data_IF_543918579074
#
_entry.id   IF_543918579074
#
_cell.length_a   1.000
_cell.length_b   1.000
_cell.length_c   1.000
_cell.angle_alpha   90.00
_cell.angle_beta   90.00
_cell.angle_gamma   90.00
#
_symmetry.space_group_name_H-M   'P 1'
#
loop_
_entity.id
_entity.type
_entity.pdbx_description
1 polymer ?
#
# COMPACT_ATOMS: atom_id res chain seq x y z
N UNK A 1 36.51 17.09 -25.06
CA UNK A 1 35.20 17.03 -24.39
C UNK A 1 33.89 16.61 -24.63
N UNK A 2 33.94 16.59 -26.13
CA UNK A 2 32.25 16.07 -26.80
C UNK A 2 32.27 14.09 -26.88
N UNK A 3 33.20 13.83 -27.00
CA UNK A 3 33.10 12.14 -27.67
C UNK A 3 33.31 11.63 -25.84
N UNK A 4 32.49 12.05 -25.10
CA UNK A 4 32.39 11.18 -23.67
C UNK A 4 31.24 11.38 -23.64
N UNK A 5 30.34 12.33 -23.83
CA UNK A 5 29.06 12.83 -23.36
C UNK A 5 28.06 11.82 -23.90
N UNK A 6 28.38 11.14 -25.31
CA UNK A 6 27.55 10.31 -26.35
C UNK A 6 28.01 8.86 -25.54
N UNK A 7 28.49 7.92 -25.41
CA UNK A 7 28.91 7.04 -24.82
C UNK A 7 28.17 6.96 -23.50
N UNK A 8 27.80 7.81 -22.73
CA UNK A 8 26.65 7.63 -21.52
C UNK A 8 25.63 7.56 -21.57
N UNK A 9 24.93 8.47 -22.85
CA UNK A 9 24.00 8.46 -23.64
C UNK A 9 23.03 6.75 -23.96
N UNK A 10 24.26 6.11 -24.45
CA UNK A 10 24.00 4.64 -25.43
C UNK A 10 23.86 3.67 -24.09
N UNK A 11 24.33 4.35 -22.91
CA UNK A 11 24.12 2.64 -21.82
C UNK A 11 22.70 2.77 -21.31
N UNK A 12 21.37 3.95 -21.61
CA UNK A 12 20.77 4.15 -21.22
C UNK A 12 19.11 3.31 -22.04
N UNK A 13 19.30 2.87 -22.84
CA UNK A 13 18.71 2.06 -23.73
C UNK A 13 18.96 0.66 -23.97
N UNK A 14 19.64 -0.19 -22.78
CA UNK A 14 19.67 -1.15 -22.66
C UNK A 14 18.40 -1.51 -21.49
N UNK A 15 17.34 -2.32 -22.42
CA UNK A 15 16.49 -2.82 -21.60
C UNK A 15 14.84 -2.59 -21.55
N UNK A 16 14.11 -1.77 -22.01
CA UNK A 16 12.82 -2.17 -21.97
C UNK A 16 12.48 -3.83 -22.73
N UNK A 17 12.98 -4.54 -22.21
CA UNK A 17 11.88 -6.01 -22.48
C UNK A 17 10.52 -5.65 -21.75
N UNK A 18 9.86 -5.54 -22.43
CA UNK A 18 7.93 -5.28 -22.25
C UNK A 18 7.80 -6.81 -21.78
N UNK A 19 8.05 -7.17 -20.35
CA UNK A 19 7.61 -8.49 -19.65
C UNK A 19 6.18 -8.46 -20.33
N UNK A 20 5.58 -9.84 -20.89
CA UNK A 20 4.61 -10.05 -21.01
C UNK A 20 3.39 -10.52 -19.74
N UNK A 21 2.56 -9.34 -19.34
CA UNK A 21 1.66 -9.44 -18.32
C UNK A 21 1.25 -11.23 -18.09
N UNK A 22 0.72 -11.72 -19.52
CA UNK A 22 0.25 -12.89 -19.29
C UNK A 22 1.31 -13.82 -19.07
N UNK A 23 2.11 -13.70 -19.22
CA UNK A 23 3.37 -14.69 -18.82
C UNK A 23 3.73 -14.35 -17.38
N UNK A 24 3.85 -13.24 -16.79
CA UNK A 24 4.05 -12.95 -15.58
C UNK A 24 3.94 -13.98 -14.42
N UNK A 25 5.29 -14.08 -13.99
CA UNK A 25 4.97 -15.11 -12.85
C UNK A 25 4.25 -14.51 -11.11
N UNK A 26 3.30 -15.26 -10.73
CA UNK A 26 2.17 -15.13 -10.23
C UNK A 26 2.01 -15.74 -8.97
N UNK A 27 3.29 -16.70 -8.44
CA UNK A 27 3.13 -17.83 -7.86
C UNK A 27 3.06 -16.74 -6.32
N UNK A 28 2.97 -17.72 -5.29
CA UNK A 28 3.04 -17.74 -4.22
C UNK A 28 5.07 -17.31 -3.80
N UNK A 29 5.11 -16.07 -2.81
CA UNK A 29 6.70 -16.42 -2.18
C UNK A 29 6.58 -16.92 -0.70
N UNK A 30 5.34 -17.47 -0.43
CA UNK A 30 5.64 -18.25 0.87
C UNK A 30 5.53 -17.46 2.43
N UNK A 31 4.95 -16.24 2.64
CA UNK A 31 5.27 -15.60 3.39
C UNK A 31 3.87 -15.30 4.28
N UNK A 32 3.05 -16.00 3.42
CA UNK A 32 1.26 -15.99 3.81
C UNK A 32 1.17 -17.24 4.65
N UNK A 33 0.93 -17.74 5.98
CA UNK A 33 0.84 -19.20 6.23
C UNK A 33 -0.23 -19.87 5.68
N UNK A 34 -0.08 -21.03 5.03
CA UNK A 34 -1.24 -21.52 4.61
C UNK A 34 -2.22 -22.16 5.47
N UNK A 35 -3.45 -22.07 5.01
CA UNK A 35 -4.37 -22.32 5.48
C UNK A 35 -4.82 -23.26 6.32
N UNK A 36 -4.24 -24.25 5.95
CA UNK A 36 -4.17 -25.63 6.62
C UNK A 36 -2.99 -25.74 7.69
N UNK A 37 -1.86 -25.15 7.94
CA UNK A 37 -1.55 -25.25 8.90
C UNK A 37 -1.76 -24.27 10.26
N UNK A 38 -2.69 -23.07 9.98
CA UNK A 38 -3.56 -22.41 10.86
C UNK A 38 -4.69 -22.42 11.37
N UNK A 39 -5.46 -22.16 12.05
CA UNK A 39 -6.70 -21.89 12.01
C UNK A 39 -7.15 -20.53 12.35
N UNK A 40 -6.03 -19.84 13.24
CA UNK A 40 -6.34 -18.43 13.73
C UNK A 40 -7.03 -17.39 12.51
N UNK A 41 -7.21 -16.10 12.57
CA UNK A 41 -8.09 -15.12 11.81
C UNK A 41 -6.75 -14.25 11.64
N UNK A 42 -6.59 -14.12 10.09
CA UNK A 42 -5.07 -13.06 9.77
C UNK A 42 -5.05 -12.03 8.59
N UNK A 43 -4.71 -10.84 9.31
CA UNK A 43 -4.98 -10.00 8.18
C UNK A 43 -4.19 -9.61 7.40
N UNK A 44 -3.26 -9.11 6.28
CA UNK A 44 -1.93 -9.20 5.90
C UNK A 44 -2.38 -7.57 4.73
N UNK A 45 -1.42 -7.03 5.12
CA UNK A 45 -1.36 -5.86 3.68
C UNK A 45 0.19 -5.69 2.86
N UNK A 46 -0.39 -5.93 2.03
CA UNK A 46 1.58 -6.54 0.95
C UNK A 46 1.31 -4.90 -0.05
N UNK A 47 2.32 -4.96 -0.54
CA UNK A 47 3.22 -3.91 -1.39
C UNK A 47 3.62 -4.51 -2.11
N UNK A 48 3.60 -4.87 -3.77
CA UNK A 48 4.72 -4.85 -4.66
C UNK A 48 5.24 -3.71 -5.77
N UNK A 49 6.37 -3.55 -6.21
CA UNK A 49 6.52 -3.13 -7.52
C UNK A 49 5.63 -3.14 -8.82
N UNK A 50 5.13 -1.90 -9.05
CA UNK A 50 4.04 -2.21 -9.92
C UNK A 50 5.15 -2.76 -11.29
N UNK A 51 4.39 -3.07 -12.38
CA UNK A 51 4.40 -2.99 -13.29
C UNK A 51 4.81 -2.51 -14.62
N UNK A 52 5.86 -2.70 -15.50
CA UNK A 52 6.56 -1.96 -16.31
C UNK A 52 7.37 -1.15 -15.95
N UNK A 53 7.97 0.35 -16.90
CA UNK A 53 8.51 1.04 -16.13
C UNK A 53 8.08 2.09 -14.65
N UNK A 54 7.10 1.79 -14.79
CA UNK A 54 6.15 2.32 -13.48
C UNK A 54 6.83 1.57 -12.07
N UNK A 55 7.73 0.70 -12.34
CA UNK A 55 8.43 -0.37 -11.19
C UNK A 55 9.11 -0.02 -10.54
N UNK A 56 9.97 1.58 -11.00
CA UNK A 56 11.14 2.07 -10.83
C UNK A 56 10.78 3.12 -9.49
N UNK A 57 9.58 3.68 -10.03
CA UNK A 57 8.59 4.39 -9.25
C UNK A 57 7.50 4.44 -8.24
N UNK A 58 7.08 3.38 -8.36
CA UNK A 58 5.62 3.22 -7.22
C UNK A 58 5.46 1.21 -6.88
N UNK A 59 4.62 1.39 -6.03
CA UNK A 59 4.28 0.24 -5.99
C UNK A 59 2.45 0.06 -6.11
N UNK A 60 2.22 -1.20 -5.91
CA UNK A 60 0.70 -1.71 -6.09
C UNK A 60 0.53 -2.29 -4.33
N UNK A 61 -0.53 -2.12 -3.78
CA UNK A 61 -0.91 -2.61 -2.77
C UNK A 61 -2.22 -3.39 -2.27
N UNK A 62 -2.34 -4.39 -1.75
CA UNK A 62 -4.04 -4.95 -2.05
C UNK A 62 -4.11 -5.40 -0.19
N UNK A 63 -4.95 -5.35 0.19
CA UNK A 63 -5.21 -6.29 1.67
C UNK A 63 -5.73 -8.03 1.16
N UNK A 64 -4.81 -8.67 2.11
CA UNK A 64 -5.41 -10.09 2.46
C UNK A 64 -5.71 -10.34 3.55
N UNK A 65 -7.42 -11.08 3.98
CA UNK A 65 -7.67 -11.52 5.11
C UNK A 65 -8.07 -13.12 4.92
N UNK A 66 -7.90 -14.04 6.08
CA UNK A 66 -8.29 -15.02 6.37
C UNK A 66 -9.28 -15.24 8.00
N UNK A 67 -10.79 -15.72 7.98
CA UNK A 67 -11.41 -15.22 8.81
C UNK A 67 -10.82 -16.90 9.64
N UNK A 68 -11.25 -16.90 11.24
CA UNK A 68 -10.91 -17.88 11.69
C UNK A 68 -11.58 -19.67 11.34
N UNK A 69 -10.80 -20.44 10.85
CA UNK A 69 -11.62 -21.69 10.17
C UNK A 69 -11.49 -21.74 8.93
N UNK A 70 -11.33 -20.32 8.12
CA UNK A 70 -11.86 -20.26 6.72
C UNK A 70 -10.56 -20.97 6.20
N UNK A 71 -10.98 -21.60 4.61
CA UNK A 71 -9.74 -22.86 4.23
C UNK A 71 -8.97 -21.85 3.07
N UNK A 72 -9.35 -20.47 2.93
CA UNK A 72 -9.17 -19.63 1.68
C UNK A 72 -8.80 -18.25 2.22
N UNK A 73 -7.68 -17.25 1.57
CA UNK A 73 -7.91 -16.13 1.85
C UNK A 73 -8.60 -15.40 0.96
N UNK A 74 -9.06 -14.34 1.28
CA UNK A 74 -9.96 -13.29 0.49
C UNK A 74 -8.83 -12.08 0.50
N UNK A 75 -8.71 -11.39 -1.22
CA UNK A 75 -7.84 -10.79 -1.48
C UNK A 75 -8.50 -9.31 -2.20
N UNK A 76 -8.64 -8.07 -1.51
CA UNK A 76 -9.18 -7.06 -1.98
C UNK A 76 -7.81 -6.07 -2.62
N UNK A 77 -8.51 -5.73 -3.64
CA UNK A 77 -7.97 -4.01 -4.24
C UNK A 77 -8.13 -3.32 -5.52
N UNK A 78 -7.45 -2.97 -5.91
CA UNK A 78 -8.15 -2.19 -6.65
C UNK A 78 -7.37 -2.26 -8.49
N UNK A 79 -8.23 -2.18 -9.39
CA UNK A 79 -7.62 -2.18 -10.86
C UNK A 79 -8.50 -1.60 -11.79
N UNK A 80 -7.01 -0.23 -12.04
CA UNK A 80 -7.69 0.55 -12.87
C UNK A 80 -8.18 0.04 -14.34
N UNK A 81 -8.12 -1.16 -15.28
CA UNK A 81 -8.82 -1.82 -15.73
C UNK A 81 -10.04 -1.85 -16.13
N UNK A 82 -10.50 -2.96 -15.09
CA UNK A 82 -11.81 -3.06 -14.85
C UNK A 82 -12.61 -2.46 -15.18
N UNK A 83 -12.33 -0.70 -14.92
CA UNK A 83 -13.21 0.75 -15.13
C UNK A 83 -13.54 0.91 -16.26
N UNK A 84 -12.56 0.56 -17.07
CA UNK A 84 -12.44 0.97 -18.70
C UNK A 84 -13.40 -0.69 -19.36
N UNK A 85 -13.30 -1.56 -18.72
CA UNK A 85 -14.25 -2.79 -19.12
C UNK A 85 -15.81 -2.48 -18.61
N UNK A 86 -15.95 -1.34 -17.66
CA UNK A 86 -17.73 -1.10 -17.05
C UNK A 86 -17.59 -1.73 -16.21
N UNK A 87 -16.63 -2.25 -14.97
CA UNK A 87 -16.80 -2.87 -13.62
C UNK A 87 -16.32 -2.27 -12.85
N UNK A 88 -16.29 -2.68 -11.54
CA UNK A 88 -15.92 -1.54 -10.32
C UNK A 88 -14.50 -2.35 -10.38
N UNK A 89 -14.11 -1.13 -10.24
CA UNK A 89 -12.72 -1.02 -9.60
C UNK A 89 -11.91 -2.12 -8.84
N UNK A 90 -12.99 -2.05 -7.74
CA UNK A 90 -12.46 -3.04 -6.36
C UNK A 90 -12.64 -4.55 -7.02
N UNK A 91 -11.76 -5.16 -6.60
CA UNK A 91 -11.89 -7.02 -7.21
C UNK A 91 -11.78 -7.45 -5.20
N UNK A 92 -12.61 -8.01 -5.00
CA UNK A 92 -12.63 -9.30 -3.88
C UNK A 92 -12.68 -10.18 -4.68
N UNK A 93 -11.77 -11.63 -3.86
CA UNK A 93 -11.45 -12.64 -4.61
C UNK A 93 -10.81 -13.71 -3.63
N UNK A 94 -11.17 -15.26 -3.42
CA UNK A 94 -10.41 -15.89 -3.00
C UNK A 94 -9.24 -16.03 -3.83
N UNK A 95 -7.82 -15.71 -3.25
CA UNK A 95 -6.70 -16.25 -4.06
C UNK A 95 -5.35 -16.33 -3.36
N UNK A 96 -4.24 -16.38 -3.87
CA UNK A 96 -3.17 -16.08 -3.21
C UNK A 96 -2.68 -14.71 -2.44
N UNK A 97 -2.55 -15.17 -1.06
CA UNK A 97 -2.52 -13.55 -0.48
C UNK A 97 -1.02 -12.88 -1.30
N UNK A 98 -0.08 -13.55 -1.07
CA UNK A 98 1.51 -13.13 -1.16
C UNK A 98 1.84 -12.77 -2.36
N UNK A 99 1.16 -13.79 -3.37
CA UNK A 99 1.22 -13.93 -5.05
C UNK A 99 2.09 -12.57 -5.47
N UNK A 100 3.21 -13.29 -6.32
CA UNK A 100 3.90 -11.88 -6.75
C UNK A 100 3.11 -10.98 -7.91
N UNK A 101 2.98 -9.60 -7.82
CA UNK A 101 2.65 -8.85 -8.47
C UNK A 101 2.99 -8.93 -9.96
N UNK A 102 2.95 -9.41 -11.11
CA UNK A 102 3.49 -9.38 -12.80
C UNK A 102 5.10 -9.85 -12.30
N UNK A 103 5.40 -10.66 -11.20
CA UNK A 103 6.79 -11.31 -11.01
C UNK A 103 7.76 -9.94 -10.45
N UNK A 104 6.85 -9.63 -9.47
CA UNK A 104 7.65 -8.44 -8.81
C UNK A 104 6.99 -8.83 -7.33
N UNK A 105 8.29 -9.38 -6.30
CA UNK A 105 8.01 -9.70 -5.21
C UNK A 105 7.43 -9.09 -4.14
N UNK A 106 6.52 -9.50 -3.35
CA UNK A 106 5.76 -8.51 -2.30
C UNK A 106 6.63 -8.27 -1.38
N UNK A 107 5.96 -7.28 -0.52
CA UNK A 107 6.78 -7.00 0.83
C UNK A 107 5.05 -7.10 1.58
N UNK A 108 5.78 -7.74 2.96
CA UNK A 108 4.33 -7.52 3.88
C UNK A 108 4.54 -6.41 4.95
N UNK A 109 3.47 -5.10 4.88
CA UNK A 109 3.49 -4.43 5.47
C UNK A 109 2.89 -4.31 6.86
N UNK A 110 1.91 -5.31 7.04
CA UNK A 110 1.77 -5.55 8.45
C UNK A 110 0.80 -6.96 8.31
N UNK A 111 1.18 -7.43 9.83
CA UNK A 111 0.71 -9.30 9.80
C UNK A 111 0.34 -9.31 10.99
N UNK A 112 -1.04 -9.25 11.27
CA UNK A 112 -2.45 -9.28 12.68
C UNK A 112 -2.50 -10.41 12.49
N UNK A 113 -3.09 -11.44 13.47
CA UNK A 113 -3.73 -12.38 13.88
C UNK A 113 -4.47 -12.65 14.90
N UNK A 114 -5.01 -13.57 15.08
CA UNK A 114 -6.30 -14.33 16.06
C UNK A 114 -6.71 -13.64 16.28
N UNK A 115 -7.09 -12.72 17.58
CA UNK A 115 -8.61 -11.97 18.12
C UNK A 115 -8.39 -10.51 17.71
N UNK A 116 -7.10 -10.13 17.52
CA UNK A 116 -7.01 -8.98 17.02
C UNK A 116 -7.28 -8.79 15.27
N UNK A 117 -7.12 -9.75 14.61
CA UNK A 117 -7.23 -10.15 13.10
C UNK A 117 -9.08 -10.38 13.20
N UNK A 118 -9.46 -10.89 14.27
CA UNK A 118 -10.98 -11.26 14.18
C UNK A 118 -12.00 -10.07 14.42
N UNK A 119 -11.53 -8.90 15.00
CA UNK A 119 -11.82 -7.67 15.56
C UNK A 119 -11.85 -6.90 14.34
N UNK A 120 -10.35 -6.68 13.58
CA UNK A 120 -9.97 -6.06 12.11
C UNK A 120 -10.69 -6.46 11.02
N UNK A 121 -11.18 -7.98 10.83
CA UNK A 121 -11.72 -8.42 9.49
C UNK A 121 -13.15 -7.55 9.25
N UNK A 122 -14.48 -7.56 10.08
CA UNK A 122 -15.66 -6.96 10.19
C UNK A 122 -15.01 -5.09 9.41
N UNK A 123 -13.88 -4.80 10.66
CA UNK A 123 -13.83 -3.25 9.89
C UNK A 123 -13.48 -3.40 8.62
N UNK A 124 -12.48 -3.96 8.17
CA UNK A 124 -11.96 -3.90 6.83
C UNK A 124 -12.83 -4.25 5.67
N UNK A 125 -14.14 -4.99 6.23
CA UNK A 125 -14.99 -5.04 5.39
C UNK A 125 -15.70 -3.71 4.85
N UNK A 126 -16.02 -3.22 6.25
CA UNK A 126 -16.78 -1.88 6.37
C UNK A 126 -16.54 -0.54 5.88
N UNK A 127 -15.16 -0.58 5.62
CA UNK A 127 -13.97 0.50 5.06
C UNK A 127 -13.93 0.31 3.68
N UNK A 128 -14.01 -0.94 2.93
CA UNK A 128 -14.16 -1.56 1.44
C UNK A 128 -15.32 -0.93 1.29
N UNK A 129 -16.38 -1.47 1.90
CA UNK A 129 -17.83 -1.01 1.38
C UNK A 129 -18.14 0.72 1.64
N UNK A 130 -17.53 1.77 2.27
CA UNK A 130 -17.67 2.83 2.54
C UNK A 130 -16.30 4.02 1.22
N UNK A 131 -15.68 3.26 0.56
CA UNK A 131 -14.65 3.07 -0.17
C UNK A 131 -15.68 4.46 -1.28
N UNK A 132 -15.28 5.49 -0.96
CA UNK A 132 -16.11 6.59 -2.61
C UNK A 132 -15.67 6.06 -4.36
N UNK A 133 -14.85 5.32 -4.01
CA UNK A 133 -13.86 5.23 -5.56
C UNK A 133 -14.36 4.23 -6.75
N UNK A 134 -15.37 3.35 -6.14
CA UNK A 134 -16.09 2.06 -6.92
C UNK A 134 -15.82 1.80 -8.31
N UNK A 135 -16.41 3.17 -9.00
CA UNK A 135 -16.47 3.00 -10.46
C UNK A 135 -15.20 3.87 -10.93
N UNK A 136 -14.15 4.12 -10.19
CA UNK A 136 -13.56 5.42 -10.78
C UNK A 136 -11.75 4.98 -10.95
N UNK A 137 -11.10 5.26 -11.38
CA UNK A 137 -10.20 5.05 -10.90
C UNK A 137 -8.63 6.07 -11.83
N UNK A 138 -7.94 6.71 -11.49
CA UNK A 138 -6.98 7.27 -11.53
C UNK A 138 -5.47 7.29 -11.40
N UNK A 139 -4.61 6.45 -11.95
CA UNK A 139 -3.37 6.02 -11.56
C UNK A 139 -2.73 6.87 -10.88
N UNK A 140 -2.63 7.77 -11.40
CA UNK A 140 -2.14 9.59 -10.08
C UNK A 140 -2.54 10.70 -10.13
N UNK A 141 -2.87 11.30 -9.64
CA UNK A 141 -2.53 11.33 -8.49
C UNK A 141 -3.10 9.94 -7.34
N UNK A 142 -4.17 9.86 -7.85
CA UNK A 142 -5.29 9.06 -7.40
C UNK A 142 -6.81 9.50 -7.46
N UNK A 143 -7.87 8.94 -7.28
CA UNK A 143 -7.67 7.59 -6.48
C UNK A 143 -7.27 6.28 -7.03
N UNK A 144 -6.55 5.76 -6.37
CA UNK A 144 -5.70 4.15 -7.24
C UNK A 144 -6.19 2.97 -6.19
N UNK A 145 -5.05 2.04 -6.59
CA UNK A 145 -4.69 1.07 -5.33
C UNK A 145 -4.37 1.60 -4.09
N UNK A 146 -3.47 2.37 -4.09
CA UNK A 146 -2.88 2.86 -2.73
C UNK A 146 -3.77 3.62 -2.17
N UNK A 147 -4.16 4.58 -2.43
CA UNK A 147 -5.71 5.31 -1.89
C UNK A 147 -6.82 4.53 -1.15
N UNK A 148 -6.93 3.22 -1.92
CA UNK A 148 -8.19 2.30 -1.84
C UNK A 148 -7.53 1.68 -0.12
N UNK A 149 -6.18 1.30 -0.23
CA UNK A 149 -5.28 0.83 0.80
C UNK A 149 -5.12 1.55 2.03
N UNK A 150 -4.88 2.53 2.02
CA UNK A 150 -4.67 3.91 2.63
C UNK A 150 -6.30 4.39 3.05
N UNK A 151 -7.31 3.93 2.44
CA UNK A 151 -8.77 4.40 3.22
C UNK A 151 -9.10 3.34 4.41
N UNK A 152 -8.60 2.17 4.10
CA UNK A 152 -8.73 1.02 4.19
C UNK A 152 -7.91 0.89 5.95
N UNK A 153 -6.86 1.13 5.79
CA UNK A 153 -5.69 1.72 6.96
C UNK A 153 -6.39 2.74 7.97
N UNK A 154 -6.76 3.75 7.45
CA UNK A 154 -7.11 4.76 8.40
C UNK A 154 -8.42 4.53 9.09
N UNK A 155 -9.29 3.30 8.23
CA UNK A 155 -10.88 3.33 9.24
C UNK A 155 -10.65 1.62 9.98
N UNK A 156 -9.43 1.44 9.81
CA UNK A 156 -9.10 -0.07 11.16
C UNK A 156 -8.34 0.37 12.02
N UNK A 157 -8.21 0.75 13.45
CA UNK A 157 -7.84 0.93 14.22
C UNK A 157 -6.59 -0.05 14.52
N UNK A 158 -6.93 -0.99 14.30
CA UNK A 158 -5.79 -2.44 14.53
C UNK A 158 -4.54 -2.38 13.63
N UNK A 159 -4.53 -1.69 12.33
CA UNK A 159 -3.45 -1.77 11.66
C UNK A 159 -2.85 -0.89 11.93
N UNK A 160 -2.85 0.01 12.54
CA UNK A 160 -1.56 1.22 12.86
C UNK A 160 -0.46 1.39 12.09
N UNK A 161 -0.54 1.08 10.70
CA UNK A 161 0.50 1.00 9.71
C UNK A 161 0.50 2.14 8.79
N UNK A 162 1.23 2.33 8.22
CA UNK A 162 1.37 3.22 7.09
C UNK A 162 2.04 2.86 5.36
N UNK A 163 1.97 3.32 4.55
CA UNK A 163 2.58 2.70 3.07
C UNK A 163 3.12 3.25 2.86
N UNK A 164 4.57 2.79 2.29
CA UNK A 164 5.53 3.06 2.15
C UNK A 164 5.96 4.38 1.03
N UNK A 165 6.30 5.36 1.19
CA UNK A 165 6.82 6.71 0.77
C UNK A 165 6.47 6.29 -1.48
N UNK A 166 6.87 5.43 -1.17
CA UNK A 166 6.61 5.42 -3.27
C UNK A 166 5.21 4.47 -3.58
N UNK A 167 4.15 4.81 -2.51
CA UNK A 167 3.00 4.15 -2.52
C UNK A 167 2.35 5.68 -3.11
N UNK A 168 2.71 5.99 -4.39
CA UNK A 168 2.25 7.25 -4.76
C UNK A 168 -0.08 6.82 -4.84
N UNK A 169 -0.15 7.89 -4.61
CA UNK A 169 -1.54 8.03 -4.25
C UNK A 169 -2.19 8.16 -2.91
N UNK A 170 -1.59 7.09 -2.09
CA UNK A 170 -1.67 6.78 -0.39
C UNK A 170 -2.07 8.51 0.11
N UNK A 171 -1.29 9.66 -0.45
CA UNK A 171 -2.32 10.65 -0.02
C UNK A 171 -3.32 11.32 -0.83
N UNK A 172 -4.08 10.51 -1.10
CA UNK A 172 -5.20 11.37 -1.88
C UNK A 172 -6.26 11.05 -0.77
N UNK A 173 -6.97 11.90 -0.19
CA UNK A 173 -7.79 11.94 0.81
C UNK A 173 -9.62 11.82 0.33
N UNK A 174 -10.32 10.99 1.13
CA UNK A 174 -11.86 10.59 0.64
C UNK A 174 -12.41 12.06 0.34
N UNK A 175 -13.37 12.32 -0.39
CA UNK A 175 -14.18 13.53 -0.41
C UNK A 175 -13.68 14.35 -0.90
N UNK A 176 -12.03 14.54 -1.63
CA UNK A 176 -11.92 15.64 -1.58
C UNK A 176 -11.21 16.89 -0.54
N UNK A 177 -11.21 15.81 0.97
CA UNK A 177 -10.68 16.42 2.12
C UNK A 177 -9.41 17.10 2.21
N UNK A 178 -9.09 17.99 2.85
CA UNK A 178 -8.18 18.87 2.93
C UNK A 178 -7.04 18.19 4.02
N UNK A 179 -7.90 17.36 5.18
CA UNK A 179 -7.82 16.95 6.35
C UNK A 179 -8.10 15.79 6.83
N UNK A 180 -7.34 14.82 7.25
CA UNK A 180 -7.39 13.67 7.88
C UNK A 180 -6.53 12.87 9.05
N UNK A 181 -7.21 11.93 9.88
CA UNK A 181 -5.71 11.26 10.32
C UNK A 181 -4.85 10.69 9.98
N UNK A 182 -3.55 10.66 9.88
CA UNK A 182 -2.90 10.07 9.52
C UNK A 182 -2.82 8.49 9.17
N UNK A 183 -2.11 7.54 8.27
CA UNK A 183 -2.79 6.44 7.95
C UNK A 183 -2.56 5.68 8.96
N UNK A 184 -1.70 5.35 9.93
CA UNK A 184 -1.75 5.22 11.00
C UNK A 184 -2.81 5.88 12.51
N UNK A 185 -3.38 6.29 12.09
CA UNK A 185 -3.98 7.01 13.12
C UNK A 185 -3.65 7.57 14.31
N UNK A 186 -2.10 7.68 14.47
CA UNK A 186 -1.34 8.19 15.36
C UNK A 186 -1.06 9.79 15.17
N UNK A 187 -1.47 10.68 14.03
CA UNK A 187 -1.30 12.03 14.08
C UNK A 187 -2.32 12.53 12.95
N UNK A 188 -2.44 13.50 12.03
CA UNK A 188 -2.51 14.02 11.13
C UNK A 188 -2.04 14.27 10.14
N UNK A 189 -2.71 14.40 8.77
CA UNK A 189 -2.74 14.64 7.66
C UNK A 189 -3.39 16.25 6.65
N UNK A 190 -3.10 16.80 6.40
CA UNK A 190 -3.52 17.63 5.24
C UNK A 190 -2.49 17.11 3.86
N UNK A 191 -3.65 17.21 3.35
CA UNK A 191 -3.35 17.20 1.81
C UNK A 191 -4.51 17.44 0.76
N UNK A 192 -4.09 18.37 -0.59
CA UNK A 192 -4.29 19.25 -1.49
C UNK A 192 -4.26 18.07 -2.64
N UNK A 193 -5.27 17.04 -2.94
CA UNK A 193 -5.71 16.06 -3.83
C UNK A 193 -4.36 14.79 -4.47
N UNK A 194 -3.88 14.81 -2.83
CA UNK A 194 -2.74 13.99 -3.16
C UNK A 194 -1.58 14.64 -4.06
N UNK A 195 -1.55 15.80 -4.02
CA UNK A 195 -0.17 16.24 -4.75
C UNK A 195 0.45 17.46 -3.96
N UNK A 196 0.11 17.87 -2.70
CA UNK A 196 0.72 18.40 -2.41
C UNK A 196 -0.20 18.01 -0.76
N UNK A 197 1.04 18.02 0.68
CA UNK A 197 0.60 17.61 1.72
C UNK A 197 1.60 17.47 3.03
N UNK A 198 1.24 17.67 4.00
CA UNK A 198 2.19 17.22 5.29
C UNK A 198 1.57 16.12 5.98
N UNK A 199 2.05 15.27 6.41
CA UNK A 199 1.83 13.74 7.58
C UNK A 199 2.50 14.42 8.75
N UNK A 200 2.18 13.93 9.95
CA UNK A 200 2.89 14.31 11.06
C UNK A 200 2.11 12.97 12.16
N UNK A 201 3.00 12.34 12.34
CA UNK A 201 2.84 11.02 13.31
C UNK A 201 3.50 10.24 13.79
N UNK A 202 2.93 9.88 14.91
CA UNK A 202 4.17 8.97 15.82
C UNK A 202 4.62 7.48 14.77
N UNK A 203 4.01 6.98 13.89
CA UNK A 203 4.21 6.17 12.80
C UNK A 203 4.91 6.85 12.06
N UNK A 204 4.26 7.92 11.48
CA UNK A 204 4.85 8.53 10.22
C UNK A 204 5.78 8.91 10.34
N UNK A 205 6.17 9.62 11.50
CA UNK A 205 7.13 10.56 11.59
C UNK A 205 6.81 11.91 11.53
N UNK A 206 7.24 12.67 10.12
CA UNK A 206 7.11 13.70 9.80
C UNK A 206 7.73 13.44 7.43
N UNK A 207 6.26 13.71 6.82
CA UNK A 207 6.32 13.10 5.78
C UNK A 207 5.75 14.72 4.83
N UNK A 208 6.46 14.43 4.06
CA UNK A 208 6.35 16.03 2.85
C UNK A 208 5.56 15.87 1.29
N UNK A 209 4.58 15.38 0.81
CA UNK A 209 4.16 15.42 -0.42
C UNK A 209 4.40 16.50 -0.95
N UNK A 210 4.91 16.66 -2.28
CA UNK A 210 5.41 17.52 -3.07
C UNK A 210 4.69 16.97 -5.02
N UNK A 211 3.83 17.06 -5.10
CA UNK A 211 3.37 16.64 -6.75
C UNK A 211 3.36 14.82 -6.63
N UNK A 212 2.65 14.13 -5.26
CA UNK A 212 2.38 12.97 -5.19
C UNK A 212 3.43 12.16 -4.62
N UNK A 213 4.46 12.39 -4.23
CA UNK A 213 6.10 12.14 -4.29
C UNK A 213 6.38 12.45 -3.04
N UNK A 214 6.38 11.28 -2.06
CA UNK A 214 6.79 11.75 -0.36
C UNK A 214 7.92 11.62 -0.22
N UNK A 215 8.39 12.40 0.62
CA UNK A 215 9.86 12.59 1.15
C UNK A 215 9.65 12.43 2.65
N UNK A 216 9.97 12.20 3.69
CA UNK A 216 10.03 12.11 5.08
C UNK A 216 11.06 12.06 5.48
N UNK A 217 11.11 11.70 6.84
CA UNK A 217 11.25 11.19 8.31
C UNK A 217 11.12 10.77 9.33
N UNK A 218 11.60 9.19 9.62
CA UNK A 218 10.61 8.90 10.64
C UNK A 218 11.78 8.94 12.08
N UNK A 219 11.32 9.55 13.29
CA UNK A 219 12.48 9.91 14.41
C UNK A 219 12.55 8.53 15.21
N UNK A 220 10.99 7.96 15.83
CA UNK A 220 10.49 6.57 16.26
C UNK A 220 11.34 5.69 16.13
N UNK A 221 11.57 5.55 14.68
CA UNK A 221 12.29 3.79 13.82
C UNK A 221 13.36 4.62 13.02
N UNK A 222 14.41 5.29 13.51
CA UNK A 222 15.47 6.02 12.48
C UNK A 222 15.40 5.68 11.59
N UNK A 223 14.82 6.48 10.13
CA UNK A 223 14.54 6.39 8.58
C UNK A 223 14.29 7.24 7.83
N UNK A 224 15.23 7.55 6.82
CA UNK A 224 14.85 8.46 5.75
C UNK A 224 13.87 7.81 4.68
N UNK A 225 12.50 8.48 4.43
CA UNK A 225 11.98 7.99 3.82
C UNK A 225 11.89 8.69 2.12
N UNK A 226 11.86 8.14 1.07
CA UNK A 226 12.24 8.69 0.22
C UNK A 226 11.04 7.93 -1.22
N UNK A 227 11.00 8.90 -2.47
CA UNK A 227 9.97 8.54 -3.29
C UNK A 227 11.08 7.85 -4.56
N UNK A 228 9.86 6.37 -4.98
CA UNK A 228 10.34 5.88 -5.94
C UNK A 228 11.73 4.82 -5.47
N UNK A 229 12.36 5.65 -4.53
CA UNK A 229 13.31 4.07 -3.58
C UNK A 229 12.52 3.35 -2.26
N UNK A 230 11.86 4.35 -1.67
CA UNK A 230 10.58 3.70 -0.09
C UNK A 230 11.81 4.07 0.58
N UNK A 231 11.72 3.26 1.99
CA UNK A 231 11.99 3.18 3.29
C UNK A 231 13.48 3.12 3.50
N UNK A 232 14.35 3.45 3.97
CA UNK A 232 16.02 3.33 4.24
C UNK A 232 16.17 4.04 6.03
N UNK A 233 16.53 2.76 6.23
CA UNK A 233 16.83 2.69 7.94
C UNK A 233 16.17 1.50 8.38
N UNK A 234 15.58 1.63 10.29
CA UNK A 234 15.11 0.56 10.47
C UNK A 234 13.82 -0.09 9.75
N UNK A 235 13.77 -1.31 9.50
CA UNK A 235 12.12 -1.93 9.13
C UNK A 235 10.93 -1.09 9.67
N UNK A 236 9.98 -0.37 9.21
CA UNK A 236 8.37 -0.10 9.79
C UNK A 236 8.09 -1.34 10.71
N UNK A 237 7.44 -0.84 11.58
CA UNK A 237 6.85 -1.92 12.43
C UNK A 237 5.59 -1.14 13.10
N UNK A 238 4.33 -1.93 13.39
CA UNK A 238 3.20 -1.43 14.21
C UNK A 238 3.94 -0.85 15.39
N UNK A 239 3.59 0.58 16.17
CA UNK A 239 3.71 0.95 17.25
C UNK A 239 3.58 0.05 18.65
N UNK A 240 4.36 0.04 19.69
CA UNK A 240 4.08 -0.46 20.80
C UNK A 240 2.99 -0.58 21.27
N UNK A 241 2.13 -1.13 21.94
CA UNK A 241 1.13 -0.78 22.58
C UNK A 241 0.58 -0.12 23.80
N UNK A 242 1.92 0.34 24.44
CA UNK A 242 1.56 1.37 25.13
C UNK A 242 1.66 2.48 24.26
N UNK A 243 2.27 3.08 23.16
CA UNK A 243 2.06 4.12 22.56
C UNK A 243 0.66 3.93 21.67
N UNK A 244 -0.16 3.21 21.35
CA UNK A 244 -1.68 2.90 20.94
C UNK A 244 -2.43 3.21 21.91
N UNK A 245 -2.46 3.44 22.84
CA UNK A 245 -3.38 3.81 23.65
C UNK A 245 -3.76 5.42 23.98
N UNK A 246 -2.88 6.21 23.60
CA UNK A 246 -2.55 7.50 23.58
C UNK A 246 -3.97 8.40 22.49
N UNK A 247 -4.35 7.44 21.59
CA UNK A 247 -5.20 8.23 20.76
C UNK A 247 -6.42 7.79 20.83
N UNK A 248 -7.06 6.65 22.08
CA UNK A 248 -8.57 6.13 21.97
C UNK A 248 -9.24 6.60 23.22
N UNK A 249 -8.48 8.01 23.67
CA UNK A 249 -9.42 8.77 24.60
C UNK A 249 -10.25 9.76 24.11
#
# INVERSE_FOLDING_TARGET
>A
MFKYLILFSSLFLISCANADWRTADRSSVNIAPLPSEIKEAVVHVYVARTFNWKKYLSVHSWVAFKEQGAKEYMVYHVLGWRVRGGGSAIIGKKDIPDRKWYGNTPELITDIRGAEAETAIPKIKAAIQSYKYPNFYRMYPGPNSNSFVSHIIRNVEEMQVELPPNAIGKDWLDNGSLFSKSESGTGGQVSIFGLLGITLGLAEGIEINILGLSFGIDILRPAIKLPAVGRLGLKDAPLPKNLRRINSS
#
